data_IF_393974424197
#
_entry.id   IF_393974424197
#
_cell.length_a   1.000
_cell.length_b   1.000
_cell.length_c   1.000
_cell.angle_alpha   90.00
_cell.angle_beta   90.00
_cell.angle_gamma   90.00
#
_symmetry.space_group_name_H-M   'P 1'
#
loop_
_entity.id
_entity.type
_entity.pdbx_description
1 polymer ?
#
# COMPACT_ATOMS: atom_id res chain seq x y z
N UNK A 1 -50.37 -43.03 -12.77
CA UNK A 1 -50.38 -42.34 -11.88
C UNK A 1 -49.01 -41.62 -12.29
N UNK A 2 -48.75 -40.19 -11.99
CA UNK A 2 -47.86 -39.05 -12.67
C UNK A 2 -46.81 -39.21 -12.02
N UNK A 3 -45.68 -39.41 -12.53
CA UNK A 3 -44.03 -38.75 -11.71
C UNK A 3 -43.68 -37.61 -12.43
N UNK A 4 -44.58 -36.32 -11.60
CA UNK A 4 -43.81 -35.00 -11.87
C UNK A 4 -42.37 -34.96 -11.12
N UNK A 5 -41.35 -34.95 -12.54
CA UNK A 5 -40.15 -34.38 -12.45
C UNK A 5 -40.12 -32.62 -12.35
N UNK A 6 -40.15 -32.62 -10.93
CA UNK A 6 -39.58 -30.90 -11.00
C UNK A 6 -38.34 -30.71 -11.39
N UNK A 7 -38.66 -29.82 -12.85
CA UNK A 7 -37.26 -29.11 -13.36
C UNK A 7 -37.04 -27.87 -12.56
N UNK A 8 -35.88 -28.08 -12.01
CA UNK A 8 -35.37 -27.11 -11.20
C UNK A 8 -34.40 -26.32 -11.87
N UNK A 9 -34.73 -25.14 -12.69
CA UNK A 9 -33.99 -24.33 -13.73
C UNK A 9 -33.18 -23.53 -13.37
N UNK A 10 -31.78 -23.86 -12.48
CA UNK A 10 -31.13 -23.13 -11.98
C UNK A 10 -30.40 -22.49 -12.31
N UNK A 11 -31.20 -20.90 -11.91
CA UNK A 11 -30.85 -19.68 -12.69
C UNK A 11 -29.27 -19.61 -12.56
N UNK A 12 -28.48 -19.69 -13.67
CA UNK A 12 -27.14 -19.44 -13.28
C UNK A 12 -27.12 -18.11 -13.31
N UNK A 13 -27.25 -17.49 -12.60
CA UNK A 13 -26.78 -15.71 -12.58
C UNK A 13 -25.33 -15.12 -13.52
N UNK A 14 -25.95 -14.68 -13.68
CA UNK A 14 -24.68 -14.25 -14.82
C UNK A 14 -23.66 -13.41 -14.18
N UNK A 15 -22.35 -13.66 -14.40
CA UNK A 15 -21.60 -13.48 -14.09
C UNK A 15 -21.59 -11.66 -13.70
N UNK A 16 -21.76 -10.61 -12.68
CA UNK A 16 -21.89 -9.62 -13.00
C UNK A 16 -20.54 -8.70 -13.91
N UNK A 17 -20.61 -8.08 -14.41
CA UNK A 17 -19.10 -7.63 -15.02
C UNK A 17 -18.81 -6.76 -13.90
N UNK A 18 -17.75 -6.18 -13.70
CA UNK A 18 -17.14 -5.69 -12.66
C UNK A 18 -16.98 -4.17 -13.60
N UNK A 19 -16.98 -3.26 -13.29
CA UNK A 19 -16.71 -2.06 -14.34
C UNK A 19 -15.79 -2.25 -14.23
N UNK A 20 -14.68 -2.15 -16.17
CA UNK A 20 -13.63 -2.10 -16.52
C UNK A 20 -12.45 -0.97 -15.47
N UNK A 21 -11.53 -1.21 -15.92
CA UNK A 21 -10.18 -0.49 -14.76
C UNK A 21 -10.81 1.21 -15.39
N UNK A 22 -10.85 2.05 -14.67
CA UNK A 22 -11.05 2.93 -15.76
C UNK A 22 -9.63 3.95 -16.35
N UNK A 23 -9.68 3.60 -17.37
CA UNK A 23 -8.45 3.92 -18.34
C UNK A 23 -7.41 5.12 -17.63
N UNK A 24 -8.26 6.19 -17.19
CA UNK A 24 -7.76 7.05 -16.17
C UNK A 24 -6.82 6.58 -15.47
N UNK A 25 -6.71 5.81 -14.59
CA UNK A 25 -5.92 5.26 -13.63
C UNK A 25 -4.14 4.69 -13.89
N UNK A 26 -4.89 3.86 -15.17
CA UNK A 26 -4.09 3.15 -16.10
C UNK A 26 -3.03 4.43 -16.42
N UNK A 27 -3.73 5.42 -17.16
CA UNK A 27 -2.63 6.68 -17.38
C UNK A 27 -1.98 7.13 -16.93
N UNK A 28 -2.69 7.72 -15.55
CA UNK A 28 -2.10 8.16 -14.70
C UNK A 28 -0.84 7.55 -13.93
N UNK A 29 -0.86 6.40 -13.21
CA UNK A 29 -0.02 5.28 -12.60
C UNK A 29 1.26 5.15 -13.62
N UNK A 30 0.87 5.29 -15.16
CA UNK A 30 2.25 4.84 -16.23
C UNK A 30 2.57 6.54 -16.53
N UNK A 31 1.77 7.08 -16.48
CA UNK A 31 2.58 9.00 -17.00
C UNK A 31 3.21 9.47 -15.40
N UNK A 32 2.55 8.95 -14.43
CA UNK A 32 3.76 9.37 -12.76
C UNK A 32 4.81 8.50 -13.24
N UNK A 33 4.85 7.40 -14.04
CA UNK A 33 5.88 6.35 -13.44
C UNK A 33 7.09 6.59 -14.42
N UNK A 34 6.53 7.27 -15.43
CA UNK A 34 7.25 7.60 -16.73
C UNK A 34 8.04 9.04 -16.75
N UNK A 35 7.38 9.71 -16.18
CA UNK A 35 7.53 11.25 -15.38
C UNK A 35 8.34 11.06 -14.50
N UNK A 36 8.17 10.39 -13.38
CA UNK A 36 9.23 10.14 -12.06
C UNK A 36 10.45 9.70 -12.87
N UNK A 37 10.92 8.85 -13.97
CA UNK A 37 11.85 7.93 -14.02
C UNK A 37 12.59 9.13 -15.35
N UNK A 38 11.66 10.17 -15.97
CA UNK A 38 12.11 10.94 -16.69
C UNK A 38 12.85 12.09 -15.72
N UNK A 39 12.89 12.57 -14.50
CA UNK A 39 13.35 13.32 -13.57
C UNK A 39 14.27 12.53 -13.16
N UNK A 40 14.38 11.45 -13.11
CA UNK A 40 15.49 10.46 -12.20
C UNK A 40 16.71 10.35 -13.46
N UNK A 41 16.36 10.55 -14.46
CA UNK A 41 17.19 9.88 -16.00
C UNK A 41 17.67 11.65 -15.96
N UNK A 42 17.01 12.85 -15.95
CA UNK A 42 17.54 14.57 -15.82
C UNK A 42 18.25 14.47 -14.46
N UNK A 43 18.57 14.17 -13.20
CA UNK A 43 19.41 13.78 -12.49
C UNK A 43 20.52 13.10 -12.42
N UNK A 44 20.17 12.10 -12.78
CA UNK A 44 21.90 11.03 -13.33
C UNK A 44 22.60 11.58 -14.61
N UNK A 45 21.77 12.41 -15.54
CA UNK A 45 22.35 13.30 -16.76
C UNK A 45 23.08 14.44 -16.21
N UNK A 46 22.16 15.13 -15.73
CA UNK A 46 22.95 16.70 -15.74
C UNK A 46 22.79 17.01 -13.85
N UNK A 47 23.24 15.61 -13.14
CA UNK A 47 23.97 16.04 -12.15
C UNK A 47 22.70 16.06 -10.92
N UNK A 48 23.14 15.61 -9.45
CA UNK A 48 21.73 15.71 -8.82
C UNK A 48 21.73 16.70 -7.85
N UNK A 49 20.58 17.55 -7.61
CA UNK A 49 21.02 18.50 -6.57
C UNK A 49 21.78 18.22 -5.30
N UNK A 50 22.57 19.48 -4.94
CA UNK A 50 23.58 19.07 -3.86
C UNK A 50 22.49 18.59 -2.60
N UNK A 51 21.63 19.23 -2.51
CA UNK A 51 20.79 18.93 -1.33
C UNK A 51 20.04 18.27 -1.32
N UNK A 52 19.81 17.11 -1.50
CA UNK A 52 18.65 16.48 -1.21
C UNK A 52 18.57 14.99 -0.54
N UNK A 53 20.08 15.04 0.47
CA UNK A 53 19.83 14.05 1.95
C UNK A 53 21.04 14.55 2.74
N UNK A 54 20.99 14.61 3.99
CA UNK A 54 22.05 14.83 4.92
C UNK A 54 22.90 13.43 4.81
N UNK A 55 22.63 12.48 4.09
CA UNK A 55 23.69 10.65 4.40
C UNK A 55 23.75 10.53 2.95
N UNK A 56 23.40 11.28 1.87
CA UNK A 56 24.03 11.49 0.90
C UNK A 56 23.18 11.22 -0.68
N UNK A 57 22.77 9.54 -1.70
CA UNK A 57 21.60 9.99 -2.52
C UNK A 57 20.08 9.61 -1.91
N UNK A 58 19.35 10.30 -3.14
CA UNK A 58 17.72 10.40 -2.42
C UNK A 58 17.25 9.16 -2.19
N UNK A 59 17.52 8.06 -2.61
CA UNK A 59 16.74 7.01 -2.55
C UNK A 59 17.57 6.10 -1.47
N UNK A 60 17.49 5.17 -0.90
CA UNK A 60 18.15 4.16 -0.19
C UNK A 60 17.90 2.74 -1.02
N UNK A 61 19.18 2.05 -1.42
CA UNK A 61 19.00 0.60 -2.75
C UNK A 61 19.22 1.53 -3.62
N UNK A 62 18.05 1.74 -4.12
CA UNK A 62 17.83 2.05 -6.14
C UNK A 62 18.31 3.75 -6.22
N UNK A 63 19.20 3.84 -6.38
CA UNK A 63 20.04 5.09 -6.99
C UNK A 63 20.54 4.72 -8.31
N UNK A 64 20.81 5.95 -8.96
CA UNK A 64 21.17 5.82 -10.58
C UNK A 64 20.09 4.94 -11.56
N UNK A 65 20.81 4.17 -12.49
CA UNK A 65 20.43 3.15 -13.37
C UNK A 65 19.38 2.29 -12.88
N UNK A 66 19.57 1.32 -11.56
CA UNK A 66 18.83 0.60 -11.11
C UNK A 66 17.21 0.75 -10.98
N UNK A 67 17.28 2.30 -10.12
CA UNK A 67 16.04 2.72 -9.67
C UNK A 67 15.46 3.16 -11.24
N UNK A 68 15.64 3.56 -12.31
CA UNK A 68 15.04 3.93 -13.60
C UNK A 68 15.12 2.68 -13.85
N UNK A 69 15.83 1.81 -14.13
CA UNK A 69 14.95 0.23 -14.55
C UNK A 69 13.62 -0.31 -14.01
N UNK A 70 13.76 -0.51 -12.62
CA UNK A 70 12.48 -0.77 -12.13
C UNK A 70 11.26 0.05 -11.90
N UNK A 71 11.63 1.72 -12.45
CA UNK A 71 10.31 2.44 -12.37
C UNK A 71 9.51 2.18 -14.28
N UNK A 72 10.84 2.24 -15.30
CA UNK A 72 10.24 1.42 -16.48
C UNK A 72 9.62 -0.12 -16.74
N UNK A 73 10.54 -0.55 -15.68
CA UNK A 73 9.66 -1.87 -15.59
C UNK A 73 8.26 -2.23 -14.84
N UNK A 74 7.85 -0.99 -13.99
CA UNK A 74 6.90 -1.24 -13.91
C UNK A 74 5.71 -0.25 -14.41
N UNK A 75 6.38 0.33 -14.95
CA UNK A 75 5.32 0.95 -15.91
C UNK A 75 4.69 -0.24 -16.60
N UNK A 76 5.35 -1.00 -17.58
CA UNK A 76 5.60 -1.83 -18.41
C UNK A 76 4.75 -3.11 -18.29
N UNK A 77 4.74 -3.68 -16.84
CA UNK A 77 4.16 -4.10 -16.09
C UNK A 77 2.53 -3.84 -15.96
N UNK A 78 2.69 -2.13 -14.84
CA UNK A 78 0.50 -1.72 -15.33
C UNK A 78 0.45 -1.59 -16.88
N UNK A 79 1.19 -1.66 -17.50
CA UNK A 79 0.69 -1.90 -18.83
C UNK A 79 0.00 -2.82 -19.40
N UNK A 80 0.70 -4.18 -19.34
CA UNK A 80 0.77 -5.33 -19.18
C UNK A 80 -0.35 -5.72 -18.67
N UNK A 81 -0.63 -5.66 -17.48
CA UNK A 81 -2.00 -5.66 -16.70
C UNK A 81 -3.20 -5.30 -17.32
N UNK A 82 -2.80 -3.88 -17.65
CA UNK A 82 -3.94 -2.95 -18.55
C UNK A 82 -4.78 -3.47 -19.72
N UNK A 83 -3.89 -4.22 -20.64
CA UNK A 83 -3.67 -5.06 -21.49
C UNK A 83 -4.60 -5.97 -21.23
N UNK A 84 -4.48 -7.04 -20.40
CA UNK A 84 -5.05 -8.25 -20.03
C UNK A 84 -6.25 -8.13 -19.31
N UNK A 85 -6.69 -6.61 -18.93
CA UNK A 85 -8.01 -6.61 -18.38
C UNK A 85 -8.94 -5.67 -19.36
N UNK A 86 -8.55 -5.61 -20.64
CA UNK A 86 -9.01 -4.76 -21.45
C UNK A 86 -10.72 -5.39 -22.11
N UNK A 87 -11.43 -4.53 -22.97
CA UNK A 87 -12.07 -5.13 -22.98
C UNK A 87 -12.34 -6.64 -23.85
N UNK A 88 -11.40 -6.19 -24.86
CA UNK A 88 -11.25 -7.79 -25.36
C UNK A 88 -10.89 -8.94 -24.65
N UNK A 89 -10.69 -8.98 -22.79
CA UNK A 89 -10.60 -9.84 -22.45
C UNK A 89 -11.89 -9.91 -21.37
N UNK A 90 -13.12 -8.98 -21.36
CA UNK A 90 -14.35 -9.03 -21.01
C UNK A 90 -15.13 -10.27 -21.25
N UNK A 91 -14.73 -11.01 -22.42
CA UNK A 91 -15.32 -12.07 -22.39
C UNK A 91 -15.06 -13.32 -21.47
N UNK A 92 -13.45 -13.39 -21.20
CA UNK A 92 -12.88 -14.81 -20.94
C UNK A 92 -13.06 -14.89 -19.49
N UNK A 93 -13.50 -16.14 -18.93
CA UNK A 93 -13.49 -16.86 -17.94
C UNK A 93 -12.56 -16.13 -16.92
N UNK A 94 -12.35 -15.97 -16.00
CA UNK A 94 -11.34 -15.50 -15.01
C UNK A 94 -10.43 -16.71 -14.57
N UNK A 95 -9.30 -16.55 -15.37
CA UNK A 95 -8.10 -18.12 -14.82
C UNK A 95 -6.81 -17.70 -14.48
N UNK A 96 -6.66 -18.07 -13.39
CA UNK A 96 -5.64 -17.85 -13.10
C UNK A 96 -4.26 -18.59 -13.86
N UNK A 97 -3.36 -17.75 -14.73
CA UNK A 97 -2.52 -18.72 -15.52
C UNK A 97 -1.34 -17.58 -15.03
N UNK A 98 -0.02 -18.82 -15.70
CA UNK A 98 1.10 -18.23 -14.86
C UNK A 98 1.71 -16.81 -15.36
N UNK A 99 1.27 -15.93 -16.37
CA UNK A 99 1.49 -15.02 -16.96
C UNK A 99 0.80 -14.22 -15.87
N UNK A 100 -0.39 -13.93 -15.11
CA UNK A 100 -1.31 -13.33 -14.53
C UNK A 100 -0.64 -13.44 -12.90
N UNK A 101 0.14 -14.71 -12.67
CA UNK A 101 1.01 -14.79 -11.16
C UNK A 101 2.15 -13.53 -11.75
N UNK A 102 2.96 -13.96 -12.94
CA UNK A 102 3.63 -13.73 -12.83
C UNK A 102 3.75 -11.72 -12.86
N UNK A 103 2.74 -11.17 -13.66
CA UNK A 103 2.76 -9.78 -13.49
C UNK A 103 2.06 -9.76 -12.13
N UNK A 104 1.11 -10.31 -11.48
CA UNK A 104 1.17 -9.60 -10.18
C UNK A 104 2.20 -9.56 -8.84
N UNK A 105 3.01 -10.76 -9.13
CA UNK A 105 4.24 -10.63 -8.64
C UNK A 105 5.27 -9.57 -8.53
N UNK A 106 5.32 -9.54 -9.90
CA UNK A 106 6.24 -8.45 -10.28
C UNK A 106 5.65 -6.84 -10.43
N UNK A 107 4.33 -6.70 -10.13
CA UNK A 107 3.94 -4.98 -9.41
C UNK A 107 4.04 -5.32 -8.20
N UNK A 108 4.04 -6.53 -7.03
CA UNK A 108 4.29 -6.65 -5.47
C UNK A 108 5.74 -6.31 -5.54
N UNK A 109 6.53 -6.82 -6.06
CA UNK A 109 8.48 -6.62 -6.24
C UNK A 109 8.36 -4.99 -6.41
N UNK A 110 7.71 -4.68 -7.56
CA UNK A 110 8.14 -3.21 -7.98
C UNK A 110 7.96 -2.32 -6.62
N UNK A 111 6.24 -2.30 -6.43
CA UNK A 111 5.49 -1.81 -5.25
C UNK A 111 6.94 -1.54 -3.80
N UNK A 112 7.18 -2.96 -3.58
CA UNK A 112 7.68 -2.91 -2.38
C UNK A 112 9.36 -2.23 -2.40
N UNK A 113 9.77 -2.36 -3.55
CA UNK A 113 11.22 -2.07 -3.77
C UNK A 113 11.15 -0.36 -3.51
N UNK A 114 9.72 0.02 -4.16
CA UNK A 114 9.89 1.69 -4.60
C UNK A 114 9.50 2.08 -2.83
N UNK A 115 8.90 1.28 -1.98
CA UNK A 115 8.36 1.50 -1.42
C UNK A 115 9.47 1.57 -0.02
N UNK A 116 10.55 0.44 0.09
CA UNK A 116 11.64 -0.09 1.11
C UNK A 116 12.04 1.57 0.98
N UNK A 117 12.63 1.76 -0.54
CA UNK A 117 13.39 2.95 -1.39
C UNK A 117 13.06 4.34 -1.37
N UNK A 118 11.48 4.34 -0.52
CA UNK A 118 11.32 5.88 0.22
C UNK A 118 11.14 5.44 1.06
N UNK A 119 11.97 4.86 1.80
CA UNK A 119 11.27 4.50 3.48
C UNK A 119 12.28 5.86 4.55
N UNK A 120 12.97 6.65 3.64
CA UNK A 120 13.52 8.25 4.45
C UNK A 120 13.08 9.25 4.36
N UNK A 121 11.67 9.19 3.86
CA UNK A 121 10.42 9.72 3.95
C UNK A 121 10.08 9.99 5.25
N UNK A 122 9.95 8.95 6.23
CA UNK A 122 9.84 9.30 7.81
C UNK A 122 10.91 10.33 8.25
N UNK A 123 11.77 10.55 8.14
CA UNK A 123 13.14 11.26 8.70
C UNK A 123 12.55 12.38 8.00
N UNK A 124 12.33 12.79 7.15
CA UNK A 124 12.24 14.18 6.37
C UNK A 124 10.63 14.89 7.06
N UNK A 125 10.17 13.99 7.32
CA UNK A 125 8.48 14.16 7.72
C UNK A 125 8.57 14.99 9.11
N UNK A 126 10.00 13.48 10.05
CA UNK A 126 10.02 14.21 11.33
C UNK A 126 10.75 15.60 11.57
N UNK A 127 11.78 15.62 10.26
CA UNK A 127 12.32 16.82 10.47
C UNK A 127 11.68 18.08 9.81
N UNK A 128 10.58 17.83 9.52
CA UNK A 128 9.84 18.89 9.21
C UNK A 128 8.66 19.44 9.97
N UNK A 129 8.30 18.35 10.77
CA UNK A 129 6.93 18.23 12.01
C UNK A 129 7.79 18.70 12.70
N UNK A 130 8.87 18.33 13.49
CA UNK A 130 9.34 18.83 14.77
C UNK A 130 11.09 19.39 14.74
N UNK A 131 9.97 20.89 14.64
CA UNK A 131 11.16 22.31 14.54
C UNK A 131 12.03 22.25 15.65
N UNK A 132 13.44 22.05 15.83
CA UNK A 132 14.48 21.85 16.82
C UNK A 132 14.92 20.45 17.40
N UNK A 133 14.78 19.37 16.54
CA UNK A 133 15.66 18.46 16.70
C UNK A 133 17.37 18.40 15.78
N UNK A 134 17.47 19.59 15.39
CA UNK A 134 19.16 19.62 14.75
C UNK A 134 18.85 19.32 13.37
N UNK A 135 18.35 18.47 12.72
CA UNK A 135 17.72 18.17 11.55
C UNK A 135 17.32 19.01 10.13
N UNK A 136 18.22 18.80 9.69
CA UNK A 136 18.51 19.73 8.33
C UNK A 136 17.22 19.31 7.53
N UNK A 137 16.01 19.97 6.87
CA UNK A 137 14.82 19.57 6.34
C UNK A 137 15.17 20.05 4.51
N UNK A 138 15.48 19.00 3.93
CA UNK A 138 15.35 18.86 2.44
C UNK A 138 14.34 18.38 1.79
N UNK A 139 13.54 20.01 1.14
CA UNK A 139 12.22 19.88 0.37
C UNK A 139 12.24 19.14 -0.70
N UNK A 140 13.44 19.19 -1.33
CA UNK A 140 13.48 18.55 -2.77
C UNK A 140 13.58 17.35 -2.55
N UNK A 141 14.28 16.41 -1.42
CA UNK A 141 14.13 15.09 -1.18
C UNK A 141 13.23 14.46 -0.74
N UNK A 142 12.43 15.47 0.33
CA UNK A 142 11.14 14.97 0.78
C UNK A 142 10.07 14.95 -0.61
N UNK A 143 10.03 15.32 -0.88
CA UNK A 143 9.39 16.00 -2.26
C UNK A 143 9.20 14.32 -3.92
N UNK A 144 10.92 14.33 -3.05
CA UNK A 144 11.24 13.40 -4.61
C UNK A 144 10.39 11.81 -3.61
N UNK A 145 10.99 11.43 -2.56
CA UNK A 145 10.58 10.53 -1.55
C UNK A 145 8.86 10.32 -1.70
N UNK A 146 8.29 11.13 -1.33
CA UNK A 146 6.81 11.21 -1.76
C UNK A 146 6.14 10.77 -3.07
N UNK A 147 7.19 10.94 -4.05
CA UNK A 147 6.70 11.14 -5.50
C UNK A 147 7.39 9.10 -5.57
N UNK A 148 8.28 9.08 -4.63
CA UNK A 148 8.49 7.30 -5.02
C UNK A 148 7.52 6.31 -4.61
N UNK A 149 7.30 7.12 -3.03
CA UNK A 149 5.99 6.26 -2.25
C UNK A 149 4.32 6.50 -3.13
N UNK A 150 4.17 7.94 -3.69
CA UNK A 150 3.10 7.41 -4.55
C UNK A 150 2.90 6.63 -5.87
N UNK A 151 4.29 6.44 -6.62
CA UNK A 151 4.37 5.48 -7.27
C UNK A 151 4.35 3.97 -6.94
N UNK A 152 4.82 3.83 -5.72
CA UNK A 152 4.69 2.28 -5.08
C UNK A 152 3.12 2.12 -4.97
N UNK A 153 2.65 3.23 -4.65
CA UNK A 153 0.75 3.10 -3.97
C UNK A 153 -0.11 3.14 -5.37
N UNK A 154 0.56 3.58 -6.08
CA UNK A 154 -0.61 3.51 -7.75
C UNK A 154 -0.14 2.01 -8.15
N UNK A 155 0.73 1.31 -8.02
CA UNK A 155 1.35 0.14 -8.89
C UNK A 155 0.31 -0.70 -7.67
N UNK A 156 0.97 -0.49 -6.51
CA UNK A 156 0.00 -1.52 -5.72
C UNK A 156 -1.41 -1.60 -5.99
N UNK A 157 -2.22 -0.72 -6.10
CA UNK A 157 -3.61 -0.30 -6.36
C UNK A 157 -3.97 -0.50 -7.35
N UNK A 158 -3.23 -0.61 -8.69
CA UNK A 158 -3.06 -1.55 -10.07
C UNK A 158 -3.31 -2.74 -10.20
N UNK A 159 -2.13 -3.07 -9.38
CA UNK A 159 -1.78 -4.80 -9.03
C UNK A 159 -2.60 -5.53 -8.45
N UNK A 160 -3.41 -4.86 -7.47
CA UNK A 160 -4.23 -5.12 -6.48
C UNK A 160 -5.85 -5.74 -7.51
N UNK A 161 -6.04 -4.50 -8.41
CA UNK A 161 -7.28 -4.93 -9.09
C UNK A 161 -7.28 -5.80 -10.15
N UNK A 162 -5.87 -5.68 -10.73
CA UNK A 162 -5.65 -6.43 -11.73
C UNK A 162 -5.93 -8.52 -11.07
N UNK A 163 -5.14 -8.65 -9.98
CA UNK A 163 -5.32 -9.53 -9.17
C UNK A 163 -6.47 -10.25 -8.86
N UNK A 164 -7.47 -9.44 -8.47
CA UNK A 164 -9.18 -9.42 -7.74
C UNK A 164 -9.82 -9.78 -9.71
N UNK A 165 -9.27 -9.55 -10.44
CA UNK A 165 -10.20 -9.69 -11.49
C UNK A 165 -10.16 -10.94 -12.11
N UNK A 166 -8.68 -11.60 -12.35
CA UNK A 166 -8.02 -12.62 -12.70
C UNK A 166 -8.11 -13.96 -12.17
N UNK A 167 -8.26 -13.61 -10.41
CA UNK A 167 -8.52 -14.83 -9.80
C UNK A 167 -9.65 -15.58 -10.03
N UNK A 168 -9.57 -16.65 -10.21
CA UNK A 168 -10.66 -17.98 -10.44
C UNK A 168 -11.66 -17.79 -9.25
N UNK A 169 -12.71 -17.76 -9.25
CA UNK A 169 -13.63 -17.61 -7.89
C UNK A 169 -13.75 -18.92 -6.60
N UNK A 170 -13.05 -19.75 -6.90
CA UNK A 170 -12.35 -20.69 -6.18
C UNK A 170 -10.80 -20.95 -4.95
N UNK A 171 -10.59 -19.47 -5.53
CA UNK A 171 -9.50 -19.02 -4.45
C UNK A 171 -9.66 -18.09 -3.32
N UNK A 172 -10.72 -18.03 -3.26
CA UNK A 172 -11.39 -17.09 -2.52
C UNK A 172 -11.87 -18.12 -0.91
N UNK A 173 -10.61 -18.11 -0.02
CA UNK A 173 -11.25 -19.12 1.00
C UNK A 173 -12.25 -18.22 1.41
N UNK A 174 -13.54 -18.81 1.77
CA UNK A 174 -14.86 -18.26 2.45
C UNK A 174 -14.18 -17.21 3.30
N UNK A 175 -15.26 -16.26 3.07
CA UNK A 175 -14.99 -15.20 4.92
C UNK A 175 -14.85 -15.12 5.90
N UNK A 176 -14.41 -16.67 6.57
CA UNK A 176 -14.67 -17.27 7.84
C UNK A 176 -13.31 -18.33 8.39
N UNK A 177 -12.35 -18.69 7.26
CA UNK A 177 -11.07 -19.69 7.92
C UNK A 177 -9.98 -18.62 8.35
N UNK A 178 -9.51 -18.61 9.43
CA UNK A 178 -8.64 -18.19 10.38
C UNK A 178 -7.50 -17.48 9.10
N UNK A 179 -6.97 -16.71 9.72
CA UNK A 179 -6.02 -15.73 9.04
C UNK A 179 -5.03 -16.53 8.86
N UNK A 180 -4.09 -16.72 7.77
CA UNK A 180 -2.88 -18.18 7.69
C UNK A 180 -2.04 -17.50 8.51
N UNK A 181 -1.04 -18.32 9.04
CA UNK A 181 0.10 -18.44 10.09
C UNK A 181 1.46 -17.24 9.67
N UNK A 182 1.16 -16.93 8.50
CA UNK A 182 2.23 -16.22 7.80
C UNK A 182 2.18 -14.77 8.15
N UNK A 183 0.95 -14.50 8.38
CA UNK A 183 0.15 -12.70 9.01
C UNK A 183 1.17 -12.81 9.81
N UNK A 184 0.85 -13.73 11.07
CA UNK A 184 1.36 -13.59 12.07
C UNK A 184 2.87 -13.43 12.18
N UNK A 185 3.25 -14.03 11.51
CA UNK A 185 5.31 -14.24 11.06
C UNK A 185 5.55 -12.85 10.37
N UNK A 186 4.66 -12.41 9.53
CA UNK A 186 5.25 -11.32 8.81
C UNK A 186 4.53 -9.90 9.95
N UNK A 187 4.13 -9.76 10.80
CA UNK A 187 3.67 -9.02 11.97
C UNK A 187 5.03 -8.81 12.88
N UNK A 188 5.16 -10.45 13.32
CA UNK A 188 6.59 -10.58 14.26
C UNK A 188 7.79 -9.71 13.56
N UNK A 189 7.85 -10.17 12.44
CA UNK A 189 9.40 -10.11 11.65
C UNK A 189 9.20 -8.46 11.86
N UNK A 190 8.56 -7.71 11.86
CA UNK A 190 8.03 -6.02 11.57
C UNK A 190 8.76 -5.65 12.79
N UNK A 191 7.98 -6.21 13.83
CA UNK A 191 8.00 -6.12 15.46
C UNK A 191 9.96 -6.64 15.39
N UNK A 192 10.56 -7.42 15.01
CA UNK A 192 11.79 -7.86 14.84
C UNK A 192 12.64 -6.48 14.77
N UNK A 193 12.68 -6.56 13.38
CA UNK A 193 13.00 -5.04 12.57
C UNK A 193 13.66 -3.80 13.21
N UNK A 194 11.99 -3.56 14.01
CA UNK A 194 12.01 -2.22 14.91
C UNK A 194 12.77 -2.68 16.03
N UNK A 195 13.08 -3.86 16.64
CA UNK A 195 13.48 -4.43 17.55
C UNK A 195 15.28 -4.25 17.44
N UNK A 196 15.30 -5.04 16.54
CA UNK A 196 16.75 -4.97 15.60
C UNK A 196 17.91 -3.68 15.70
N UNK A 197 16.55 -2.47 14.66
CA UNK A 197 17.09 -1.40 14.95
C UNK A 197 17.34 -0.83 16.03
N UNK A 198 16.82 -0.82 17.06
CA UNK A 198 17.25 -0.15 18.58
C UNK A 198 18.08 -0.80 19.03
N UNK A 199 17.93 -2.14 19.09
CA UNK A 199 19.55 -2.27 19.21
C UNK A 199 20.77 -2.07 18.70
N UNK A 200 20.51 -1.95 17.01
CA UNK A 200 21.96 -1.21 16.88
C UNK A 200 21.94 0.20 17.03
N UNK A 201 20.81 0.75 17.60
CA UNK A 201 21.39 2.26 17.66
C UNK A 201 22.04 2.21 19.34
N UNK A 202 21.39 1.49 19.79
CA UNK A 202 21.86 1.05 21.52
C UNK A 202 22.99 0.72 21.31
N UNK A 203 23.48 0.03 20.21
CA UNK A 203 25.02 -0.18 20.47
C UNK A 203 26.23 0.60 19.75
N UNK A 204 26.00 1.33 18.88
CA UNK A 204 26.48 2.49 18.22
C UNK A 204 26.50 3.50 18.26
N UNK A 205 25.22 4.27 19.35
CA UNK A 205 25.32 5.67 19.75
C UNK A 205 25.60 5.99 21.78
N UNK A 206 26.17 4.47 22.45
CA UNK A 206 26.13 4.35 23.93
C UNK A 206 27.09 6.15 24.13
N UNK A 207 27.48 6.70 23.53
CA UNK A 207 28.37 7.64 23.95
C UNK A 207 27.50 9.34 24.26
N UNK A 208 26.25 8.83 23.90
CA UNK A 208 25.13 10.32 23.80
C UNK A 208 24.05 9.98 24.10
N UNK A 209 23.76 9.74 25.70
CA UNK A 209 22.44 9.74 26.35
C UNK A 209 21.60 10.13 25.48
N UNK A 210 20.38 9.38 25.32
CA UNK A 210 19.09 10.34 24.50
C UNK A 210 18.26 11.13 25.51
N UNK A 211 18.81 11.52 26.67
CA UNK A 211 18.52 12.60 27.37
C UNK A 211 18.69 13.64 27.10
N UNK A 212 20.36 13.75 26.23
CA UNK A 212 20.38 14.80 26.34
C UNK A 212 19.57 15.89 24.97
N UNK A 213 19.09 15.17 24.16
CA UNK A 213 18.46 15.55 23.12
C UNK A 213 16.95 16.24 23.41
N UNK A 214 16.56 16.59 24.33
CA UNK A 214 15.67 17.36 24.98
C UNK A 214 14.21 16.32 24.54
N UNK A 215 12.83 16.94 24.99
CA UNK A 215 11.79 16.50 25.55
C UNK A 215 10.86 16.01 23.91
N UNK A 216 11.38 16.47 22.94
CA UNK A 216 10.88 16.56 21.75
C UNK A 216 11.38 14.78 20.81
N UNK A 217 12.83 14.69 21.41
CA UNK A 217 13.33 13.44 20.87
C UNK A 217 12.79 11.84 22.28
N UNK A 218 12.12 12.63 23.09
CA UNK A 218 11.31 11.25 24.29
C UNK A 218 10.15 11.00 23.12
N UNK A 219 9.70 12.32 22.88
CA UNK A 219 7.94 12.17 22.68
C UNK A 219 7.86 11.32 21.05
N UNK A 220 9.25 11.83 20.32
CA UNK A 220 9.13 11.19 19.16
C UNK A 220 9.86 9.41 19.26
N UNK A 221 10.96 8.98 19.66
CA UNK A 221 11.04 7.66 20.21
C UNK A 221 9.69 7.23 20.26
N UNK A 222 9.18 7.64 21.72
CA UNK A 222 8.09 7.25 22.27
C UNK A 222 7.17 6.81 21.12
N UNK A 223 6.73 7.84 20.16
CA UNK A 223 5.99 7.69 18.83
C UNK A 223 6.20 6.52 17.70
N UNK A 224 7.69 6.51 17.77
CA UNK A 224 8.32 5.47 16.80
C UNK A 224 8.25 4.71 17.22
N UNK A 225 8.05 3.70 18.34
CA UNK A 225 8.71 2.64 18.99
C UNK A 225 6.80 2.04 19.11
N UNK A 226 5.70 3.27 19.95
CA UNK A 226 4.38 2.65 19.42
C UNK A 226 4.02 2.53 18.31
N UNK A 227 4.85 3.25 17.41
CA UNK A 227 4.16 3.01 16.04
C UNK A 227 4.64 1.84 15.18
N UNK A 228 5.82 1.23 15.62
CA UNK A 228 6.75 0.15 15.27
C UNK A 228 6.49 -1.07 15.87
N UNK A 229 5.85 -0.94 17.11
CA UNK A 229 5.18 -2.01 17.46
C UNK A 229 3.44 -2.47 17.61
N UNK A 230 2.91 -1.60 17.63
CA UNK A 230 1.54 -1.36 17.91
C UNK A 230 0.79 -1.06 16.87
N UNK A 231 1.64 -0.49 16.01
CA UNK A 231 0.80 -1.20 14.82
C UNK A 231 0.70 -2.46 13.83
N UNK A 232 2.02 -3.31 13.43
CA UNK A 232 1.95 -4.53 13.28
C UNK A 232 1.29 -5.25 14.61
N UNK A 233 1.21 -5.06 15.79
CA UNK A 233 0.47 -6.18 16.26
C UNK A 233 -0.74 -5.63 16.40
N UNK A 234 -1.07 -4.87 16.00
CA UNK A 234 -2.87 -3.98 15.74
C UNK A 234 -3.60 -4.91 14.60
N UNK A 235 -2.53 -5.41 13.69
CA UNK A 235 -3.55 -5.68 12.18
C UNK A 235 -3.04 -7.00 12.12
N UNK A 236 -2.63 -7.55 13.33
CA UNK A 236 -2.31 -9.32 13.54
C UNK A 236 -3.29 -9.71 14.32
N UNK A 237 -3.27 -8.98 15.60
CA UNK A 237 -4.12 -9.28 16.94
C UNK A 237 -5.69 -8.72 16.62
N UNK A 238 -6.54 -9.27 17.19
CA UNK A 238 -8.10 -8.97 16.90
C UNK A 238 -8.32 -8.07 18.13
N UNK A 239 -7.52 -7.88 19.17
CA UNK A 239 -7.25 -6.58 20.34
C UNK A 239 -7.35 -5.08 19.19
N UNK A 240 -6.25 -5.35 17.95
CA UNK A 240 -6.47 -4.03 17.63
C UNK A 240 -7.50 -3.31 16.29
N UNK A 241 -8.72 -4.38 16.48
CA UNK A 241 -10.30 -4.36 16.01
C UNK A 241 -10.92 -4.00 16.67
N UNK A 242 -10.73 -3.85 17.88
CA UNK A 242 -11.81 -3.18 19.07
C UNK A 242 -11.37 -2.08 19.56
N UNK A 243 -12.07 -1.70 19.93
CA UNK A 243 -11.97 -0.39 20.92
C UNK A 243 -11.23 -0.63 22.02
N UNK A 244 -10.02 -0.50 23.30
CA UNK A 244 -10.00 -0.72 24.56
C UNK A 244 -10.95 0.28 25.24
N UNK A 245 -11.22 -0.84 26.41
CA UNK A 245 -12.50 0.09 27.49
C UNK A 245 -12.52 1.06 27.90
N UNK A 246 -11.19 1.89 27.81
CA UNK A 246 -10.70 2.77 28.79
C UNK A 246 -10.90 4.30 27.64
N UNK A 247 -11.05 3.61 26.49
CA UNK A 247 -11.89 4.82 25.33
C UNK A 247 -13.34 5.64 25.83
N UNK A 248 -13.76 6.63 26.64
CA UNK A 248 -15.01 6.63 27.07
C UNK A 248 -15.67 7.29 25.68
N UNK A 249 -17.05 6.43 25.27
CA UNK A 249 -18.06 7.24 24.11
C UNK A 249 -17.52 5.73 22.49
N UNK A 250 -16.40 4.94 22.70
CA UNK A 250 -16.00 4.28 21.35
C UNK A 250 -15.61 2.92 22.38
N UNK A 251 -15.89 2.16 24.13
CA UNK A 251 -15.26 0.96 24.53
C UNK A 251 -15.97 -0.08 23.85
N UNK A 252 -15.60 -1.48 23.46
CA UNK A 252 -15.75 -2.31 22.75
C UNK A 252 -16.40 -2.47 21.41
N UNK A 253 -16.90 -1.23 20.83
CA UNK A 253 -16.98 -0.96 19.09
C UNK A 253 -15.72 -1.82 18.41
N UNK A 254 -15.86 -2.16 17.51
CA UNK A 254 -14.99 -2.27 16.49
C UNK A 254 -14.29 -1.49 15.69
N UNK A 255 -13.27 -1.40 15.27
CA UNK A 255 -12.37 -0.01 14.59
C UNK A 255 -12.68 0.14 13.24
N UNK A 256 -13.42 0.66 13.09
CA UNK A 256 -13.74 1.04 11.46
C UNK A 256 -13.02 0.37 10.56
N UNK A 257 -13.49 -0.58 10.00
CA UNK A 257 -12.04 -1.16 8.92
C UNK A 257 -11.61 0.15 7.85
N UNK A 258 -12.15 0.96 7.75
CA UNK A 258 -11.61 2.30 7.00
C UNK A 258 -10.42 2.65 7.83
N UNK A 259 -10.23 2.78 9.42
CA UNK A 259 -9.12 3.62 9.74
C UNK A 259 -8.09 3.03 9.86
N UNK A 260 -8.33 1.40 9.99
CA UNK A 260 -7.00 0.66 9.66
C UNK A 260 -6.71 0.47 8.52
N UNK A 261 -7.15 0.93 7.45
CA UNK A 261 -7.13 0.89 5.92
C UNK A 261 -6.75 2.18 5.32
N UNK A 262 -7.03 3.30 5.98
CA UNK A 262 -6.67 4.38 5.32
C UNK A 262 -4.68 4.58 5.15
N UNK A 263 -4.45 4.05 6.48
CA UNK A 263 -3.04 4.13 6.27
C UNK A 263 -2.40 3.41 5.24
N UNK A 264 -3.28 1.69 5.06
CA UNK A 264 -2.48 0.93 4.23
C UNK A 264 -3.65 0.80 3.05
N UNK A 265 -4.04 1.52 2.09
CA UNK A 265 -4.99 1.93 1.28
C UNK A 265 -5.40 3.33 0.91
N UNK A 266 -4.60 4.40 0.85
CA UNK A 266 -5.44 5.44 0.27
C UNK A 266 -5.16 5.50 -1.25
N UNK A 267 -6.49 5.32 -1.62
CA UNK A 267 -7.15 4.87 -2.96
C UNK A 267 -8.62 4.50 -3.19
N UNK A 268 -9.57 4.97 -2.59
CA UNK A 268 -11.06 5.09 -3.10
C UNK A 268 -11.65 4.65 -2.68
N UNK A 269 -12.93 4.98 -2.32
CA UNK A 269 -14.62 4.67 -3.01
C UNK A 269 -14.87 5.76 -2.30
N UNK A 270 -15.44 7.02 -3.24
CA UNK A 270 -16.66 7.94 -3.03
C UNK A 270 -17.76 7.36 -3.43
N UNK A 271 -18.39 5.93 -3.64
CA UNK A 271 -19.54 5.52 -5.05
C UNK A 271 -20.78 5.04 -3.90
N UNK A 272 -20.47 5.15 -2.22
CA UNK A 272 -21.95 4.86 -1.45
C UNK A 272 -23.00 5.46 -1.11
N UNK A 273 -22.52 7.52 -1.21
CA UNK A 273 -23.43 8.18 -0.84
C UNK A 273 -24.70 8.33 -1.69
N UNK A 274 -24.72 7.66 -3.18
CA UNK A 274 -25.78 8.30 -4.02
C UNK A 274 -26.83 7.30 -4.07
N UNK A 275 -26.54 6.35 -3.53
CA UNK A 275 -27.94 5.03 -3.32
C UNK A 275 -28.95 5.68 -2.39
N UNK A 276 -28.97 6.30 -1.45
CA UNK A 276 -29.85 6.62 -0.61
C UNK A 276 -31.12 8.08 -0.87
N UNK A 277 -30.86 8.08 -2.26
CA UNK A 277 -31.60 9.73 -2.71
C UNK A 277 -32.60 9.04 -3.75
N UNK A 278 -32.70 7.46 -3.98
CA UNK A 278 -33.49 7.20 -4.86
C UNK A 278 -35.11 7.26 -4.78
N UNK A 279 -36.02 8.07 -4.73
CA UNK A 279 -37.38 7.93 -3.76
C UNK A 279 -38.13 6.63 -4.83
N UNK A 280 -38.31 5.55 -3.95
CA UNK A 280 -39.34 4.57 -4.23
C UNK A 280 -40.75 5.13 -5.06
N UNK A 281 -40.86 5.43 -5.82
CA UNK A 281 -42.02 5.70 -6.85
C UNK A 281 -42.63 4.43 -6.97
N UNK A 282 -43.63 3.44 -5.88
CA UNK A 282 -44.60 2.49 -6.22
C UNK A 282 -45.73 2.99 -6.64
N UNK A 283 -46.82 2.49 -7.64
CA UNK A 283 -47.95 2.31 -7.61
C UNK A 283 -49.08 3.78 -8.08
N UNK A 284 -49.33 4.06 -8.90
CA UNK A 284 -50.69 3.61 -9.72
C UNK A 284 -51.21 2.90 -10.85
#
# INVERSE_FOLDING_TARGET
MSSSQVSVKAHRSAPRSGPPTPIVLTVLTVGWLLGYAGLRIAWTVFGTPSDLSAIGPDLVLLTGWPGIAVLLGAAVIVAAQAVATGPRAAGRPARTTPGTVALTLGGLVSAAALMLAAAMIMLDLVGGLLPGLGVTFFPVGAASRVGCAGAAVLIMIHTRRFWLRNRAAGFVAEPGTSSPGWVFGAGYLAVAGCLARLAAQLTVGLDASPWTGGPSMIIFEIGFLLAGILLPLALVHRWGRIWPFWVPGLAGRRIPRWLLIIPGAAGGRHDQLTRLTAPANRAS
#
